data_IF_975031765901
#
_entry.id   IF_975031765901
#
_cell.length_a   1.000
_cell.length_b   1.000
_cell.length_c   1.000
_cell.angle_alpha   90.00
_cell.angle_beta   90.00
_cell.angle_gamma   90.00
#
_symmetry.space_group_name_H-M   'P 1'
#
loop_
_entity.id
_entity.type
_entity.pdbx_description
1 polymer ?
#
# COMPACT_ATOMS: atom_id res chain seq x y z
N UNK A 1 24.10 4.76 -10.20
CA UNK A 1 23.14 4.88 -11.67
C UNK A 1 23.34 3.32 -11.73
N UNK A 2 24.42 2.58 -11.43
CA UNK A 2 25.02 0.92 -11.92
C UNK A 2 24.21 -0.17 -10.87
N UNK A 3 23.82 0.21 -9.99
CA UNK A 3 22.94 -0.74 -9.18
C UNK A 3 21.32 -1.29 -9.33
N UNK A 4 20.97 -0.22 -10.36
CA UNK A 4 19.72 -0.22 -11.39
C UNK A 4 19.94 -1.16 -12.35
N UNK A 5 20.80 -0.91 -13.04
CA UNK A 5 20.99 -1.88 -14.72
C UNK A 5 21.60 -2.96 -13.86
N UNK A 6 21.71 -3.51 -12.86
CA UNK A 6 22.21 -4.93 -12.22
C UNK A 6 21.19 -5.72 -12.18
N UNK A 7 20.20 -5.30 -11.71
CA UNK A 7 19.31 -5.50 -10.81
C UNK A 7 17.92 -5.88 -12.63
N UNK A 8 18.16 -5.08 -13.48
CA UNK A 8 17.22 -5.49 -14.39
C UNK A 8 17.58 -6.13 -15.12
N UNK A 9 19.09 -6.65 -14.95
CA UNK A 9 19.36 -8.00 -15.97
C UNK A 9 19.53 -9.55 -15.11
N UNK A 10 18.85 -9.27 -13.72
CA UNK A 10 18.60 -10.67 -13.11
C UNK A 10 17.17 -11.27 -13.37
N UNK A 11 16.65 -12.08 -14.03
CA UNK A 11 15.85 -12.70 -14.12
C UNK A 11 15.13 -12.97 -13.10
N UNK A 12 15.04 -13.02 -11.96
CA UNK A 12 14.80 -13.40 -10.52
C UNK A 12 14.04 -12.19 -10.45
N UNK A 13 14.19 -10.85 -10.69
CA UNK A 13 13.85 -9.73 -10.60
C UNK A 13 12.24 -9.62 -12.15
N UNK A 14 12.75 -10.12 -12.79
CA UNK A 14 11.59 -10.32 -13.89
C UNK A 14 10.28 -10.92 -13.59
N UNK A 15 11.18 -12.11 -12.85
CA UNK A 15 10.02 -12.95 -12.20
C UNK A 15 8.90 -12.55 -10.92
N UNK A 16 9.79 -11.90 -10.28
CA UNK A 16 8.89 -11.11 -9.77
C UNK A 16 7.81 -9.76 -10.03
N UNK A 17 8.41 -8.97 -11.00
CA UNK A 17 7.37 -8.23 -11.23
C UNK A 17 5.88 -9.14 -12.46
N UNK A 18 6.60 -9.71 -12.86
CA UNK A 18 5.43 -10.87 -13.15
C UNK A 18 4.38 -11.22 -11.92
N UNK A 19 5.04 -11.79 -11.01
CA UNK A 19 4.09 -12.15 -10.44
C UNK A 19 3.28 -11.24 -9.14
N UNK A 20 4.31 -9.84 -9.24
CA UNK A 20 3.64 -8.73 -8.61
C UNK A 20 2.82 -8.33 -9.15
N UNK A 21 2.51 -8.12 -10.95
CA UNK A 21 1.25 -7.51 -11.99
C UNK A 21 0.50 -8.32 -11.95
N UNK A 22 0.25 -10.25 -11.80
CA UNK A 22 -0.47 -11.15 -11.68
C UNK A 22 -1.32 -11.20 -10.64
N UNK A 23 -1.00 -10.96 -9.03
CA UNK A 23 -0.94 -10.55 -7.92
C UNK A 23 -2.23 -9.10 -7.89
N UNK A 24 -1.88 -8.08 -8.78
CA UNK A 24 -2.34 -6.89 -8.79
C UNK A 24 -3.74 -6.92 -9.52
N UNK A 25 -3.40 -7.93 -10.51
CA UNK A 25 -5.06 -8.19 -11.64
C UNK A 25 -6.05 -9.02 -10.84
N UNK A 26 -5.37 -9.69 -9.90
CA UNK A 26 -6.17 -10.72 -9.25
C UNK A 26 -6.78 -9.81 -7.97
N UNK A 27 -5.98 -9.28 -7.77
CA UNK A 27 -6.70 -8.12 -6.63
C UNK A 27 -7.72 -6.98 -7.19
N UNK A 28 -8.42 -7.31 -8.76
CA UNK A 28 -9.09 -6.20 -9.38
C UNK A 28 -8.15 -4.56 -9.56
N UNK A 29 -6.75 -4.63 -9.59
CA UNK A 29 -6.06 -3.59 -9.58
C UNK A 29 -6.43 -3.26 -11.04
N UNK A 30 -6.74 -2.33 -11.75
CA UNK A 30 -6.57 -1.31 -12.51
C UNK A 30 -5.99 -0.32 -12.73
N UNK A 31 -6.25 0.85 -11.59
CA UNK A 31 -5.53 2.20 -11.97
C UNK A 31 -4.44 2.19 -10.67
N UNK A 32 -3.87 3.06 -10.44
CA UNK A 32 -3.15 3.39 -9.26
C UNK A 32 -2.98 5.11 -8.69
N UNK A 33 -3.40 5.46 -7.41
CA UNK A 33 -2.71 4.29 -6.43
C UNK A 33 -3.81 3.51 -6.32
N UNK A 34 -3.41 2.50 -5.61
CA UNK A 34 -4.36 1.56 -4.96
C UNK A 34 -3.27 1.27 -3.30
N UNK A 35 -4.29 0.82 -2.59
CA UNK A 35 -3.95 0.39 -1.16
C UNK A 35 -4.67 -0.84 -0.43
N UNK A 36 -3.50 -1.53 0.34
CA UNK A 36 -4.56 -2.84 1.15
C UNK A 36 -3.96 -2.54 2.22
N UNK A 37 -4.49 -2.74 3.14
CA UNK A 37 -4.20 -3.61 4.74
C UNK A 37 -4.91 -4.42 5.21
N UNK A 38 -4.27 -5.23 5.34
CA UNK A 38 -5.12 -6.22 6.00
C UNK A 38 -5.77 -7.14 4.81
N UNK A 39 -5.22 -7.51 3.95
CA UNK A 39 -6.30 -7.87 2.86
C UNK A 39 -7.50 -7.12 2.17
N UNK A 40 -7.91 -5.81 3.10
CA UNK A 40 -8.88 -5.00 2.52
C UNK A 40 -8.41 -4.31 1.74
N UNK A 41 -8.78 -3.58 0.65
CA UNK A 41 -9.14 -2.37 -0.10
C UNK A 41 -9.23 -1.36 1.11
N UNK A 42 -8.47 -0.59 0.24
CA UNK A 42 -8.34 1.11 0.93
C UNK A 42 -9.07 2.29 -0.25
N UNK A 43 -10.18 2.75 -0.17
CA UNK A 43 -10.68 3.48 -0.97
C UNK A 43 -10.53 4.67 -0.77
N UNK A 44 -10.48 5.39 -0.17
CA UNK A 44 -9.66 6.83 0.05
C UNK A 44 -8.00 6.48 0.29
N UNK A 45 -7.34 7.54 -0.06
CA UNK A 45 -5.53 7.08 0.20
C UNK A 45 -5.92 8.32 1.52
N UNK A 46 -6.71 9.23 1.74
CA UNK A 46 -6.53 10.23 2.73
C UNK A 46 -6.77 9.59 4.25
N UNK A 47 -7.50 8.39 4.42
CA UNK A 47 -7.78 7.31 5.70
C UNK A 47 -6.99 6.19 5.36
N UNK A 48 -5.57 6.58 4.72
CA UNK A 48 -5.16 5.58 4.97
C UNK A 48 -4.24 5.82 6.50
N UNK A 49 -3.82 6.14 6.86
CA UNK A 49 -3.06 6.51 8.09
C UNK A 49 -4.30 6.24 9.28
N UNK A 50 -5.35 6.89 9.56
CA UNK A 50 -6.26 6.45 10.23
C UNK A 50 -6.69 5.12 10.35
N UNK A 51 -7.29 4.52 8.96
CA UNK A 51 -7.09 2.83 9.27
C UNK A 51 -5.63 2.32 9.83
N UNK A 52 -4.79 2.79 9.36
CA UNK A 52 -3.33 1.87 10.05
C UNK A 52 -3.51 1.80 11.72
N UNK A 53 -4.11 3.02 12.33
CA UNK A 53 -3.57 3.60 13.59
C UNK A 53 -5.24 2.71 14.15
N UNK A 54 -6.46 2.79 13.25
CA UNK A 54 -7.74 1.57 13.77
C UNK A 54 -6.99 0.08 13.90
N UNK A 55 -6.62 -0.33 12.75
CA UNK A 55 -5.96 -1.77 12.43
C UNK A 55 -4.95 -2.56 13.64
N UNK A 56 -4.06 -1.25 14.13
CA UNK A 56 -3.05 -2.01 15.49
C UNK A 56 -3.47 -1.08 16.75
N UNK A 57 -4.57 -0.55 16.80
CA UNK A 57 -5.56 -0.64 18.19
C UNK A 57 -4.87 0.35 18.69
N UNK A 58 -4.37 1.57 17.97
CA UNK A 58 -3.62 2.76 18.65
C UNK A 58 -4.46 3.64 18.40
N UNK A 59 -5.02 3.90 20.07
CA UNK A 59 -6.09 5.30 20.31
C UNK A 59 -5.20 6.56 19.81
N UNK A 60 -5.97 7.22 19.03
CA UNK A 60 -5.86 8.43 18.41
C UNK A 60 -5.95 8.88 19.42
N UNK A 61 -5.00 9.87 20.04
CA UNK A 61 -4.88 10.91 21.05
C UNK A 61 -6.03 12.34 19.95
N UNK A 62 -7.16 12.21 20.63
CA UNK A 62 -7.90 12.90 20.39
C UNK A 62 -8.19 14.27 20.07
N UNK A 63 -8.43 15.01 19.00
CA UNK A 63 -8.72 16.25 18.65
C UNK A 63 -9.33 16.70 19.84
N UNK A 64 -9.45 17.34 20.94
CA UNK A 64 -10.31 18.53 21.70
C UNK A 64 -10.36 19.31 21.02
N UNK A 65 -11.70 18.97 20.82
CA UNK A 65 -12.65 20.21 20.49
C UNK A 65 -12.75 20.96 21.64
N UNK A 66 -12.17 22.72 22.07
CA UNK A 66 -12.44 23.18 23.01
C UNK A 66 -13.25 24.35 22.61
N UNK A 67 -14.76 23.74 22.89
CA UNK A 67 -15.81 24.50 23.19
C UNK A 67 -15.64 25.75 24.08
N UNK A 68 -15.26 26.73 23.98
CA UNK A 68 -16.03 27.94 24.98
C UNK A 68 -15.54 29.11 24.59
#
# INVERSE_FOLDING_TARGET
MDQCAACLKDPAVAERVRGDMELGRAAGVDRTPVFFLSGRRITDVSNLASAVEAEFGLESGGSTTATN
#
